data_IF_069157478999
#
_entry.id   IF_069157478999
#
_cell.length_a   1.000
_cell.length_b   1.000
_cell.length_c   1.000
_cell.angle_alpha   90.00
_cell.angle_beta   90.00
_cell.angle_gamma   90.00
#
_symmetry.space_group_name_H-M   'P 1'
#
loop_
_entity.id
_entity.type
_entity.pdbx_description
1 polymer ?
#
# COMPACT_ATOMS: atom_id res chain seq x y z
N UNK A 1 27.33 0.64 4.58
CA UNK A 1 26.07 1.48 5.10
C UNK A 1 26.05 2.52 4.46
N UNK A 2 24.84 3.01 3.43
CA UNK A 2 23.98 3.66 2.75
C UNK A 2 23.94 4.52 4.02
N UNK A 3 24.81 6.10 3.46
CA UNK A 3 24.97 7.03 4.61
C UNK A 3 23.07 7.74 5.19
N UNK A 4 21.95 7.72 4.48
CA UNK A 4 21.04 7.59 4.45
C UNK A 4 19.81 6.88 5.16
N UNK A 5 20.31 5.64 5.19
CA UNK A 5 19.51 4.75 6.48
C UNK A 5 19.05 5.24 7.63
N UNK A 6 19.18 6.17 8.60
CA UNK A 6 18.99 6.99 9.33
C UNK A 6 17.88 8.02 9.22
N UNK A 7 18.16 8.52 7.74
CA UNK A 7 17.59 9.64 7.70
C UNK A 7 16.34 8.94 7.28
N UNK A 8 16.32 8.00 6.36
CA UNK A 8 14.91 7.71 6.03
C UNK A 8 14.04 6.12 6.30
N UNK A 9 14.52 6.36 7.55
CA UNK A 9 14.19 5.23 8.68
C UNK A 9 13.00 6.42 9.51
N UNK A 10 13.85 7.52 9.62
CA UNK A 10 13.36 8.64 10.78
C UNK A 10 11.91 9.43 9.69
N UNK A 11 12.04 9.69 8.54
CA UNK A 11 11.37 10.00 8.00
C UNK A 11 10.16 8.99 7.46
N UNK A 12 9.99 7.22 7.68
CA UNK A 12 9.20 6.73 7.77
C UNK A 12 8.55 6.54 9.28
N UNK A 13 8.99 7.14 10.27
CA UNK A 13 8.23 6.89 11.56
C UNK A 13 7.85 8.22 11.79
N UNK A 14 8.33 9.44 10.99
CA UNK A 14 7.23 10.96 11.40
C UNK A 14 5.79 9.92 10.48
N UNK A 15 5.92 9.66 9.54
CA UNK A 15 5.06 9.84 8.79
C UNK A 15 3.96 8.30 9.22
N UNK A 16 4.21 7.79 10.08
CA UNK A 16 3.48 6.77 10.88
C UNK A 16 3.47 7.28 12.13
N UNK A 17 3.67 7.83 12.49
CA UNK A 17 3.03 8.74 14.11
C UNK A 17 2.15 9.93 13.73
N UNK A 18 2.23 10.08 12.77
CA UNK A 18 1.52 11.62 12.47
C UNK A 18 0.28 11.07 11.54
N UNK A 19 -0.03 9.48 10.68
CA UNK A 19 -1.09 9.19 9.97
C UNK A 19 -1.88 8.86 11.10
N UNK A 20 -3.22 9.56 10.81
CA UNK A 20 -4.62 8.87 11.26
C UNK A 20 -4.27 6.81 10.81
N UNK A 21 -4.28 6.27 11.68
CA UNK A 21 -4.67 4.91 11.93
C UNK A 21 -5.71 4.60 11.19
N UNK A 22 -5.26 4.87 9.66
CA UNK A 22 -6.15 3.85 9.25
C UNK A 22 -5.93 2.13 9.00
N UNK A 23 -6.90 1.32 9.18
CA UNK A 23 -7.03 0.11 9.72
C UNK A 23 -6.20 -0.78 8.24
N UNK A 24 -5.04 -1.31 8.47
CA UNK A 24 -4.18 -1.84 7.35
C UNK A 24 -5.04 -2.98 6.57
N UNK A 25 -4.85 -3.33 5.36
CA UNK A 25 -5.90 -4.09 5.20
C UNK A 25 -4.88 -5.51 4.75
N UNK A 26 -5.79 -6.27 5.15
CA UNK A 26 -5.26 -7.45 5.46
C UNK A 26 -4.28 -8.60 5.05
N UNK A 27 -3.69 -8.00 3.69
CA UNK A 27 -3.09 -8.46 2.51
C UNK A 27 -1.75 -7.92 3.13
N UNK A 28 -1.63 -6.99 3.83
CA UNK A 28 -0.32 -6.11 4.28
C UNK A 28 -0.12 -6.06 5.54
N UNK A 29 1.49 -6.60 5.81
CA UNK A 29 2.25 -6.40 7.09
C UNK A 29 2.94 -5.36 7.58
N UNK A 30 2.72 -4.21 8.24
CA UNK A 30 3.76 -3.41 8.83
C UNK A 30 4.57 -3.86 9.78
N UNK A 31 5.72 -4.12 10.27
CA UNK A 31 6.46 -4.63 11.56
C UNK A 31 7.07 -3.20 11.96
N UNK A 32 6.87 -3.06 13.42
CA UNK A 32 7.15 -1.49 13.64
C UNK A 32 8.98 -1.26 14.12
N UNK A 33 9.57 -3.05 13.89
CA UNK A 33 11.04 -2.74 14.05
C UNK A 33 11.23 -3.86 13.37
N UNK A 34 12.05 -3.58 12.35
CA UNK A 34 12.60 -2.10 11.78
C UNK A 34 12.04 -1.94 10.67
N UNK A 35 10.85 -1.25 10.55
CA UNK A 35 9.73 -0.73 9.84
C UNK A 35 9.80 -1.34 8.26
N UNK A 36 9.26 -2.75 8.50
CA UNK A 36 9.68 -3.65 7.28
C UNK A 36 8.30 -3.78 7.18
N UNK A 37 7.93 -3.59 5.42
CA UNK A 37 6.37 -4.12 4.97
C UNK A 37 6.84 -5.58 4.45
N UNK A 38 5.32 -6.34 4.72
CA UNK A 38 5.53 -7.91 3.98
C UNK A 38 4.28 -7.61 3.47
N UNK A 39 4.16 -8.41 2.49
CA UNK A 39 2.88 -8.56 1.33
C UNK A 39 2.85 -9.81 1.63
N UNK A 40 1.81 -10.22 2.06
CA UNK A 40 1.31 -11.73 2.67
C UNK A 40 0.52 -12.53 1.44
N UNK A 41 -0.22 -12.21 0.80
CA UNK A 41 -1.20 -12.68 0.20
C UNK A 41 -1.58 -11.91 -1.58
N UNK A 42 -2.11 -12.55 -2.67
CA UNK A 42 -3.13 -11.53 -3.58
C UNK A 42 -4.34 -10.70 -3.39
N UNK A 43 -4.03 -9.52 -3.81
CA UNK A 43 -5.20 -8.71 -3.18
C UNK A 43 -6.33 -9.52 -3.71
N UNK A 44 -7.91 -9.43 -2.92
CA UNK A 44 -9.09 -9.51 -3.63
C UNK A 44 -9.62 -8.12 -4.34
N UNK A 45 -10.00 -8.00 -5.17
CA UNK A 45 -10.81 -6.46 -5.34
C UNK A 45 -11.45 -6.06 -4.73
N UNK A 46 -12.26 -6.64 -3.60
CA UNK A 46 -13.14 -6.02 -2.47
C UNK A 46 -12.21 -5.23 -1.78
N UNK A 47 -10.80 -5.29 -1.50
CA UNK A 47 -9.70 -4.85 -0.93
C UNK A 47 -9.19 -3.25 -1.49
N UNK A 48 -9.55 -2.82 -2.87
CA UNK A 48 -8.93 -1.65 -3.17
C UNK A 48 -10.20 -0.55 -2.62
N UNK A 49 -8.71 -0.07 -2.64
CA UNK A 49 -9.18 1.63 -2.03
C UNK A 49 -9.72 2.57 -2.67
N UNK A 50 -10.63 1.75 -4.13
CA UNK A 50 -11.25 2.66 -5.35
C UNK A 50 -12.51 2.48 -5.53
N UNK A 51 -13.66 2.73 -5.25
CA UNK A 51 -14.86 2.66 -5.50
C UNK A 51 -15.02 2.72 -7.45
N UNK A 52 -15.10 1.28 -7.57
CA UNK A 52 -15.05 1.30 -9.34
C UNK A 52 -15.45 0.08 -9.97
N UNK A 53 -16.04 0.89 -11.22
CA UNK A 53 -16.68 -0.64 -12.22
C UNK A 53 -15.63 -0.90 -13.08
N UNK A 54 -15.07 -2.05 -12.90
CA UNK A 54 -14.36 -2.91 -13.55
C UNK A 54 -14.56 -3.64 -14.56
N UNK A 55 -15.76 -3.39 -14.87
CA UNK A 55 -16.70 -4.41 -16.43
C UNK A 55 -16.27 -3.17 -17.57
N UNK A 56 -16.37 -2.02 -17.34
CA UNK A 56 -16.48 -0.37 -17.72
C UNK A 56 -14.95 -0.04 -18.53
N UNK A 57 -14.05 -0.19 -17.43
CA UNK A 57 -12.91 -0.72 -17.87
C UNK A 57 -12.52 -1.17 -19.12
N UNK A 58 -13.11 -2.46 -18.54
CA UNK A 58 -12.78 -4.18 -19.65
C UNK A 58 -13.16 -3.08 -21.23
N UNK A 59 -14.69 -3.11 -21.22
CA UNK A 59 -15.39 -2.86 -22.46
C UNK A 59 -15.05 -1.59 -22.99
N UNK A 60 -14.29 -0.44 -22.58
CA UNK A 60 -13.60 0.37 -23.13
C UNK A 60 -11.98 0.15 -23.57
N UNK A 61 -11.42 -0.19 -23.05
CA UNK A 61 -9.96 -1.23 -23.75
C UNK A 61 -10.08 -2.09 -24.84
N UNK A 62 -11.56 -2.93 -24.91
CA UNK A 62 -11.65 -3.39 -25.84
C UNK A 62 -12.25 -3.02 -26.89
N UNK A 63 -12.86 -1.85 -27.40
CA UNK A 63 -12.75 -1.49 -28.27
C UNK A 63 -11.49 -0.46 -29.26
N UNK A 64 -10.24 -0.34 -28.17
CA UNK A 64 -9.19 0.38 -28.47
C UNK A 64 -8.32 0.22 -29.18
N UNK A 65 -8.30 -1.23 -29.23
CA UNK A 65 -7.65 -2.39 -30.59
C UNK A 65 -8.59 -2.34 -31.41
#
# INVERSE_FOLDING_TARGET
>A
MTKDEQKSRALIQIFVDSSPHEELPNHLTLHSFPFKGLVNQIIDSKFIGLKINELLVIEYFSHQT
#
